data_IF_855820708283
#
_entry.id   IF_855820708283
#
_cell.length_a   1.000
_cell.length_b   1.000
_cell.length_c   1.000
_cell.angle_alpha   90.00
_cell.angle_beta   90.00
_cell.angle_gamma   90.00
#
_symmetry.space_group_name_H-M   'P 1'
#
loop_
_entity.id
_entity.type
_entity.pdbx_description
1 polymer ?
#
# COMPACT_ATOMS: atom_id res chain seq x y z
N UNK A 1 -42.80 -76.73 -60.40
CA UNK A 1 -41.96 -76.14 -60.30
C UNK A 1 -42.35 -74.77 -59.66
N UNK A 2 -41.68 -74.41 -58.81
CA UNK A 2 -41.49 -73.10 -57.63
C UNK A 2 -41.78 -71.92 -58.10
N UNK A 3 -42.89 -71.56 -57.07
CA UNK A 3 -43.18 -69.98 -57.18
C UNK A 3 -42.70 -69.62 -55.99
N UNK A 4 -41.55 -69.08 -55.95
CA UNK A 4 -41.40 -67.47 -54.93
C UNK A 4 -41.97 -66.89 -55.07
N UNK A 5 -42.76 -66.88 -54.02
CA UNK A 5 -43.65 -65.38 -52.89
C UNK A 5 -43.00 -64.95 -52.22
N UNK A 6 -41.59 -63.71 -52.28
CA UNK A 6 -41.05 -63.41 -51.42
C UNK A 6 -41.71 -62.50 -50.44
N UNK A 7 -42.22 -63.06 -49.26
CA UNK A 7 -42.74 -62.18 -48.24
C UNK A 7 -42.21 -61.00 -47.45
N UNK A 8 -41.99 -59.59 -47.46
CA UNK A 8 -41.52 -58.27 -46.90
C UNK A 8 -42.28 -58.34 -45.28
N UNK A 9 -41.78 -58.46 -44.79
CA UNK A 9 -42.04 -58.11 -43.32
C UNK A 9 -41.39 -56.81 -43.38
N UNK A 10 -41.91 -55.93 -42.84
CA UNK A 10 -41.09 -54.58 -42.69
C UNK A 10 -41.60 -54.40 -40.62
N UNK A 11 -39.94 -54.19 -40.03
CA UNK A 11 -40.34 -54.16 -38.45
C UNK A 11 -40.42 -52.52 -38.68
N UNK A 12 -41.82 -52.53 -37.60
CA UNK A 12 -42.33 -51.12 -36.92
C UNK A 12 -41.29 -51.10 -36.21
N UNK A 13 -40.08 -49.95 -36.58
CA UNK A 13 -39.31 -49.50 -35.75
C UNK A 13 -39.81 -48.27 -34.80
N UNK A 14 -40.33 -48.29 -33.50
CA UNK A 14 -40.75 -47.26 -33.24
C UNK A 14 -39.57 -46.66 -32.60
N UNK A 15 -40.17 -45.58 -33.03
CA UNK A 15 -38.30 -44.04 -32.45
C UNK A 15 -39.28 -43.76 -31.09
N UNK A 16 -38.44 -44.31 -29.71
CA UNK A 16 -38.80 -43.69 -28.83
C UNK A 16 -38.03 -42.42 -28.26
N UNK A 17 -38.46 -41.45 -28.04
CA UNK A 17 -37.70 -40.39 -28.49
C UNK A 17 -37.52 -39.88 -26.75
N UNK A 18 -36.41 -40.16 -26.26
CA UNK A 18 -36.26 -39.72 -24.57
C UNK A 18 -35.82 -38.16 -24.45
N UNK A 19 -37.20 -37.59 -24.03
CA UNK A 19 -36.69 -36.54 -23.83
C UNK A 19 -35.81 -35.98 -22.43
N UNK A 20 -34.37 -36.05 -22.67
CA UNK A 20 -33.88 -35.79 -21.43
C UNK A 20 -34.39 -34.18 -20.88
N UNK A 21 -35.17 -33.93 -19.85
CA UNK A 21 -34.85 -33.24 -19.26
C UNK A 21 -33.94 -32.75 -18.26
N UNK A 22 -32.79 -31.85 -18.46
CA UNK A 22 -31.73 -31.59 -17.74
C UNK A 22 -32.25 -30.56 -16.66
N UNK A 23 -32.31 -30.66 -15.29
CA UNK A 23 -32.97 -29.47 -14.96
C UNK A 23 -32.12 -28.56 -14.76
N UNK A 24 -32.68 -27.37 -14.87
CA UNK A 24 -32.15 -26.07 -15.33
C UNK A 24 -31.87 -25.25 -13.49
N UNK A 25 -30.59 -25.38 -13.29
CA UNK A 25 -30.23 -25.22 -11.60
C UNK A 25 -30.58 -23.24 -11.99
N UNK A 26 -30.98 -22.99 -11.79
CA UNK A 26 -31.37 -21.21 -11.40
C UNK A 26 -29.99 -21.15 -10.30
N UNK A 27 -29.29 -20.89 -10.84
CA UNK A 27 -28.32 -19.83 -9.99
C UNK A 27 -28.61 -18.43 -9.29
N UNK A 28 -29.24 -19.05 -8.32
CA UNK A 28 -29.37 -17.91 -6.91
C UNK A 28 -28.54 -16.38 -6.77
N UNK A 29 -28.95 -15.48 -6.78
CA UNK A 29 -28.28 -14.17 -6.72
C UNK A 29 -27.47 -14.47 -5.14
N UNK A 30 -26.49 -14.07 -4.77
CA UNK A 30 -26.18 -14.15 -2.98
C UNK A 30 -26.97 -12.69 -2.56
N UNK A 31 -26.70 -12.53 -1.43
CA UNK A 31 -27.25 -11.36 -0.71
C UNK A 31 -26.40 -10.10 -0.79
N UNK A 32 -26.67 -8.74 -0.64
CA UNK A 32 -25.95 -7.93 -0.58
C UNK A 32 -24.85 -8.16 0.86
N UNK A 33 -25.14 -8.85 2.07
CA UNK A 33 -24.73 -9.45 2.85
C UNK A 33 -23.52 -10.30 2.71
N UNK A 34 -23.59 -11.35 1.78
CA UNK A 34 -22.94 -12.50 1.82
C UNK A 34 -21.90 -12.08 0.98
N UNK A 35 -22.00 -10.95 -0.40
CA UNK A 35 -21.40 -10.19 -0.96
C UNK A 35 -20.29 -9.19 -0.55
N UNK A 36 -20.73 -8.42 0.57
CA UNK A 36 -19.67 -7.51 1.31
C UNK A 36 -18.91 -8.41 2.36
N UNK A 37 -19.07 -10.04 2.86
CA UNK A 37 -18.15 -11.02 3.80
C UNK A 37 -17.04 -10.97 2.19
N UNK A 38 -17.81 -11.89 1.39
CA UNK A 38 -16.80 -12.01 0.21
C UNK A 38 -15.76 -11.03 -0.87
N UNK A 39 -16.33 -9.29 -0.21
CA UNK A 39 -15.55 -8.58 -0.60
C UNK A 39 -14.92 -8.18 0.43
N UNK A 40 -15.03 -8.02 1.86
CA UNK A 40 -13.85 -7.95 2.55
C UNK A 40 -12.52 -8.72 3.12
N UNK A 41 -12.93 -9.63 2.17
CA UNK A 41 -11.57 -10.79 2.28
C UNK A 41 -10.62 -10.78 1.57
N UNK A 42 -10.83 -9.89 0.10
CA UNK A 42 -10.54 -10.43 -1.38
C UNK A 42 -9.97 -8.84 -1.62
N UNK A 43 -10.50 -7.19 -1.24
CA UNK A 43 -10.18 -6.22 -1.39
C UNK A 43 -9.28 -5.92 -0.02
N UNK A 44 -7.92 -4.87 -1.00
CA UNK A 44 -6.69 -4.70 -0.38
C UNK A 44 -6.94 -3.48 0.32
N UNK A 45 -5.93 -2.75 1.41
CA UNK A 45 -5.59 -1.42 1.12
C UNK A 45 -4.17 -1.00 0.72
N UNK A 46 -4.28 0.01 -0.08
CA UNK A 46 -2.53 0.40 -1.19
C UNK A 46 -1.88 1.60 -0.55
N UNK A 47 -1.02 0.95 0.18
CA UNK A 47 -0.39 2.27 0.73
C UNK A 47 1.02 2.35 -0.30
N UNK A 48 0.69 3.69 -0.75
CA UNK A 48 2.33 4.00 -1.50
C UNK A 48 2.48 5.39 -1.08
N UNK A 49 3.76 6.00 -1.67
CA UNK A 49 4.49 7.38 -1.42
C UNK A 49 3.71 8.89 -2.08
N UNK A 50 2.54 8.24 -2.61
CA UNK A 50 1.67 9.37 -3.48
C UNK A 50 -0.16 9.92 -2.85
N UNK A 51 -0.14 8.48 -2.84
CA UNK A 51 -1.81 8.08 -2.06
C UNK A 51 -2.06 7.33 -1.26
N UNK A 52 -3.06 7.15 -0.62
CA UNK A 52 -3.69 5.19 -0.47
C UNK A 52 -4.90 5.43 -1.86
N UNK A 53 -5.00 4.15 -1.90
CA UNK A 53 -5.35 3.35 -2.55
C UNK A 53 -6.43 2.45 -2.70
N UNK A 54 -6.56 1.15 -3.31
CA UNK A 54 -7.59 0.00 -3.21
C UNK A 54 -6.98 -0.85 -4.58
N UNK A 55 -6.68 -2.77 -4.27
CA UNK A 55 -6.99 -3.19 -5.07
C UNK A 55 -7.84 -4.43 -4.53
N UNK A 56 -7.66 -5.54 -5.23
CA UNK A 56 -8.50 -6.76 -5.18
C UNK A 56 -7.42 -8.01 -5.50
N UNK A 57 -7.10 -9.06 -4.67
CA UNK A 57 -6.34 -10.15 -5.01
C UNK A 57 -7.13 -10.86 -5.85
N UNK A 58 -6.65 -11.82 -6.98
CA UNK A 58 -7.49 -12.53 -8.12
C UNK A 58 -7.02 -13.47 -8.19
N UNK A 59 -5.59 -13.88 -8.33
CA UNK A 59 -4.67 -14.78 -8.27
C UNK A 59 -3.40 -15.14 -7.24
N UNK A 60 -3.21 -16.23 -7.33
CA UNK A 60 -2.20 -16.91 -6.60
C UNK A 60 -1.18 -17.74 -6.91
N UNK A 61 0.08 -17.39 -7.51
CA UNK A 61 1.13 -18.96 -7.69
C UNK A 61 2.24 -18.94 -6.68
N UNK A 62 2.11 -20.65 -6.39
CA UNK A 62 3.32 -20.63 -5.33
C UNK A 62 2.97 -19.23 -4.32
N UNK A 63 3.78 -18.63 -3.32
CA UNK A 63 3.29 -17.90 -1.99
C UNK A 63 2.94 -16.35 -2.71
N UNK A 64 3.10 -16.11 -4.14
CA UNK A 64 3.04 -15.07 -4.68
C UNK A 64 1.88 -14.56 -4.65
N UNK A 65 0.92 -13.37 -4.41
CA UNK A 65 -0.21 -13.29 -4.13
C UNK A 65 -0.82 -11.84 -5.82
N UNK A 66 -1.15 -11.65 -6.27
CA UNK A 66 -1.63 -11.02 -7.50
C UNK A 66 -3.08 -10.08 -7.33
N UNK A 67 -2.79 -9.22 -7.38
CA UNK A 67 -3.97 -7.98 -6.87
C UNK A 67 -3.79 -7.00 -8.48
N UNK A 68 -5.13 -6.95 -8.69
CA UNK A 68 -5.47 -5.71 -9.79
C UNK A 68 -5.77 -4.20 -8.59
N UNK A 69 -5.36 -3.34 -9.79
CA UNK A 69 -5.41 -1.60 -9.06
C UNK A 69 -5.79 -0.50 -10.24
N UNK A 70 -6.04 0.11 -9.74
CA UNK A 70 -6.40 1.15 -10.80
C UNK A 70 -4.76 1.56 -11.22
N UNK A 71 -3.87 2.17 -12.66
CA UNK A 71 -2.60 2.22 -12.47
C UNK A 71 -2.17 3.93 -11.92
N UNK A 72 -3.41 4.68 -11.79
CA UNK A 72 -2.82 6.09 -11.14
C UNK A 72 -2.21 5.94 -9.80
N UNK A 73 -3.07 4.52 -8.98
CA UNK A 73 -3.16 4.83 -7.58
C UNK A 73 -1.49 4.07 -7.48
N UNK A 74 -1.00 3.38 -8.32
CA UNK A 74 0.73 3.17 -8.27
C UNK A 74 1.33 3.98 -8.97
N UNK A 75 0.67 5.36 -9.75
CA UNK A 75 1.66 6.32 -10.83
C UNK A 75 2.54 6.60 -10.34
N UNK A 76 3.13 6.85 -9.01
CA UNK A 76 4.21 7.22 -8.25
C UNK A 76 4.93 6.55 -7.32
N UNK A 77 4.65 5.27 -7.76
CA UNK A 77 5.48 4.07 -7.02
C UNK A 77 6.42 4.06 -8.29
N UNK A 78 7.75 4.06 -7.82
CA UNK A 78 9.01 3.62 -8.59
C UNK A 78 9.48 2.54 -8.63
N UNK A 79 10.19 1.83 -9.46
CA UNK A 79 10.95 0.24 -8.60
C UNK A 79 12.02 0.55 -7.80
N UNK A 80 11.87 -0.46 -6.69
CA UNK A 80 12.61 -0.04 -5.54
C UNK A 80 12.49 0.70 -4.63
N UNK A 81 10.75 1.49 -4.85
CA UNK A 81 10.54 1.82 -3.45
C UNK A 81 9.50 0.80 -2.59
N UNK A 82 9.21 1.68 -1.60
CA UNK A 82 8.50 0.71 -0.31
C UNK A 82 7.12 1.30 -0.74
N UNK A 83 5.93 -0.14 -1.02
CA UNK A 83 4.54 0.24 -1.51
C UNK A 83 4.26 -1.02 -0.24
N UNK A 84 2.80 -1.11 0.13
CA UNK A 84 2.56 -1.82 0.82
C UNK A 84 0.86 -2.64 0.55
N UNK A 85 0.64 -3.44 0.63
CA UNK A 85 -0.90 -3.74 0.54
C UNK A 85 -1.16 -4.54 2.40
N UNK A 86 -1.63 -4.04 2.65
CA UNK A 86 -2.79 -4.56 3.84
C UNK A 86 -3.92 -5.30 3.52
N UNK A 87 -4.07 -6.09 4.23
CA UNK A 87 -5.08 -7.46 3.52
C UNK A 87 -5.92 -7.44 5.08
N UNK A 88 -6.79 -7.95 4.87
CA UNK A 88 -7.94 -8.20 5.60
C UNK A 88 -7.79 -8.59 7.06
N UNK A 89 -6.85 -9.19 7.11
CA UNK A 89 -6.26 -9.77 8.55
C UNK A 89 -5.69 -8.15 9.15
N UNK A 90 -5.88 -7.16 8.91
CA UNK A 90 -4.96 -6.14 9.12
C UNK A 90 -3.52 -6.41 9.16
N UNK A 91 -2.98 -7.46 7.95
CA UNK A 91 -1.41 -7.76 7.65
C UNK A 91 -0.77 -6.83 6.35
N UNK A 92 0.09 -5.97 6.94
CA UNK A 92 0.73 -4.95 5.98
C UNK A 92 2.06 -6.51 5.23
N UNK A 93 2.15 -6.42 3.48
CA UNK A 93 2.80 -6.80 2.67
C UNK A 93 3.70 -6.18 1.97
N UNK A 94 4.70 -6.16 1.57
CA UNK A 94 5.39 -5.34 0.92
C UNK A 94 5.09 -6.02 -0.97
N UNK A 95 4.88 -5.10 -1.55
CA UNK A 95 4.69 -4.99 -3.02
C UNK A 95 6.44 -5.00 -3.57
N UNK A 96 6.16 -6.10 -4.68
CA UNK A 96 7.12 -5.63 -5.24
C UNK A 96 6.92 -4.96 -6.61
N UNK A 97 7.74 -3.86 -6.17
CA UNK A 97 7.54 -2.32 -6.87
C UNK A 97 8.65 -2.49 -8.67
N UNK A 98 9.27 -3.22 -8.04
CA UNK A 98 10.03 -4.00 -9.22
C UNK A 98 9.08 -4.53 -10.47
N UNK A 99 8.30 -5.33 -10.07
CA UNK A 99 7.42 -5.87 -11.26
C UNK A 99 6.10 -5.63 -11.15
N UNK A 100 6.00 -4.12 -10.86
CA UNK A 100 4.40 -3.88 -11.45
C UNK A 100 4.17 -3.87 -12.64
N UNK A 101 3.11 -4.24 -13.01
CA UNK A 101 3.24 -4.74 -14.43
C UNK A 101 1.70 -3.39 -15.20
N UNK A 102 1.71 -2.52 -15.28
CA UNK A 102 0.68 -1.28 -16.14
C UNK A 102 0.32 -1.99 -17.21
N UNK A 103 -0.94 -1.75 -17.58
CA UNK A 103 -1.36 -2.21 -18.82
C UNK A 103 -1.52 -1.19 -19.54
N UNK A 104 -0.84 -1.56 -20.93
CA UNK A 104 -0.94 -0.60 -21.78
C UNK A 104 -2.47 0.29 -22.22
N UNK A 105 -2.65 1.38 -22.56
CA UNK A 105 -3.81 1.79 -22.62
C UNK A 105 -4.85 1.75 -22.19
N UNK A 106 -4.69 1.19 -20.15
CA UNK A 106 -6.18 1.04 -19.49
C UNK A 106 -4.95 1.93 -18.16
N UNK A 107 -6.19 2.53 -17.50
CA UNK A 107 -5.67 2.62 -15.87
C UNK A 107 -5.90 1.72 -15.09
N UNK A 108 -4.88 0.75 -15.15
CA UNK A 108 -4.98 -0.28 -14.62
C UNK A 108 -3.39 -1.17 -14.48
N UNK A 109 -2.70 -1.66 -13.37
CA UNK A 109 -2.01 -2.29 -12.83
C UNK A 109 -1.80 -3.59 -11.75
N UNK A 110 -0.94 -4.35 -12.13
CA UNK A 110 -0.99 -5.47 -11.57
C UNK A 110 0.15 -5.42 -10.58
N UNK A 111 -0.03 -5.78 -8.98
CA UNK A 111 0.79 -5.87 -8.67
C UNK A 111 0.88 -7.37 -7.75
N UNK A 112 1.79 -7.56 -7.41
CA UNK A 112 2.52 -8.90 -6.39
C UNK A 112 2.89 -8.58 -5.09
N UNK A 113 2.85 -9.38 -4.30
CA UNK A 113 3.11 -9.32 -3.07
C UNK A 113 3.45 -11.11 -2.79
N UNK A 114 4.56 -11.32 -1.53
CA UNK A 114 4.22 -12.39 -1.31
C UNK A 114 3.99 -12.80 0.26
N UNK A 115 3.42 -14.00 0.52
CA UNK A 115 2.99 -14.16 1.91
C UNK A 115 2.71 -15.90 1.80
N UNK A 116 3.35 -16.45 3.30
CA UNK A 116 2.95 -18.13 3.47
C UNK A 116 1.27 -17.79 4.46
N UNK A 117 0.58 -16.95 4.46
CA UNK A 117 -0.57 -16.59 5.41
C UNK A 117 -1.87 -16.96 3.75
N UNK A 118 -2.26 -17.65 4.31
CA UNK A 118 -3.68 -18.04 3.03
C UNK A 118 -4.80 -16.82 3.06
N UNK A 119 -4.49 -15.86 2.37
CA UNK A 119 -5.49 -15.18 1.73
C UNK A 119 -6.67 -15.84 0.26
N UNK A 120 -7.98 -15.34 0.21
CA UNK A 120 -8.72 -15.43 -0.62
C UNK A 120 -8.58 -15.00 -2.03
N UNK A 121 -8.99 -15.71 -2.96
CA UNK A 121 -8.81 -14.68 -4.12
C UNK A 121 -10.33 -14.18 -4.82
N UNK A 122 -10.58 -12.94 -5.74
CA UNK A 122 -11.80 -12.73 -5.71
C UNK A 122 -11.92 -13.96 -7.03
N UNK A 123 -13.09 -14.31 -7.21
CA UNK A 123 -13.73 -14.71 -8.42
C UNK A 123 -14.02 -13.82 -9.65
N UNK A 124 -13.34 -13.79 -10.97
CA UNK A 124 -13.62 -12.57 -11.77
C UNK A 124 -15.03 -13.67 -12.66
N UNK A 125 -15.58 -12.09 -13.32
CA UNK A 125 -16.69 -12.68 -13.90
C UNK A 125 -16.40 -11.52 -15.37
N UNK A 126 -17.67 -11.59 -16.03
CA UNK A 126 -17.30 -10.76 -17.21
C UNK A 126 -18.04 -9.31 -17.39
N UNK A 127 -17.66 -8.48 -16.87
CA UNK A 127 -18.50 -7.13 -17.15
C UNK A 127 -19.03 -6.79 -18.68
N UNK A 128 -18.22 -6.89 -19.26
CA UNK A 128 -18.57 -6.57 -20.79
C UNK A 128 -20.79 -7.58 -21.23
N UNK A 129 -21.00 -8.42 -19.68
CA UNK A 129 -22.18 -8.93 -20.10
C UNK A 129 -22.74 -8.51 -19.13
N UNK A 130 -22.86 -7.17 -18.46
CA UNK A 130 -23.69 -7.13 -17.13
C UNK A 130 -24.73 -6.12 -18.11
N UNK A 131 -25.85 -6.06 -17.59
CA UNK A 131 -27.17 -5.29 -18.13
C UNK A 131 -27.64 -4.07 -17.52
N UNK A 132 -27.45 -3.06 -18.30
CA UNK A 132 -28.10 -1.67 -17.43
C UNK A 132 -29.12 -2.17 -16.23
N UNK A 133 -28.65 -1.17 -15.71
CA UNK A 133 -29.93 -1.52 -13.80
C UNK A 133 -29.67 -2.87 -13.03
N UNK A 134 -28.40 -3.61 -13.57
CA UNK A 134 -27.96 -4.92 -12.39
C UNK A 134 -27.33 -4.23 -11.33
N UNK A 135 -27.51 -4.61 -10.45
CA UNK A 135 -26.86 -3.64 -9.15
C UNK A 135 -25.51 -4.70 -8.87
N UNK A 136 -24.81 -3.32 -8.38
CA UNK A 136 -23.02 -3.60 -8.55
C UNK A 136 -22.68 -2.91 -7.40
N UNK A 137 -21.63 -3.65 -6.44
CA UNK A 137 -21.24 -2.92 -5.26
C UNK A 137 -19.63 -2.80 -5.49
N UNK A 138 -19.58 -1.71 -4.96
CA UNK A 138 -18.34 -1.07 -5.16
C UNK A 138 -17.46 -1.44 -3.70
N UNK A 139 -16.49 -2.34 -3.54
CA UNK A 139 -15.10 -1.76 -2.20
C UNK A 139 -14.15 -1.30 -2.14
N UNK A 140 -13.81 -0.72 -1.22
CA UNK A 140 -12.80 -0.11 -0.98
C UNK A 140 -12.07 0.56 0.45
N UNK A 141 -11.26 1.46 0.34
CA UNK A 141 -10.78 1.94 1.46
C UNK A 141 -10.77 3.65 1.58
N UNK A 142 -11.83 4.45 1.52
CA UNK A 142 -11.79 6.14 1.33
C UNK A 142 -10.65 6.61 1.80
N UNK A 143 -10.12 7.38 1.57
CA UNK A 143 -9.25 8.71 2.30
C UNK A 143 -10.00 8.81 3.50
N UNK A 144 -8.81 9.18 4.30
CA UNK A 144 -9.65 9.78 5.70
C UNK A 144 -10.28 11.62 5.66
N UNK A 145 -11.48 11.83 6.07
CA UNK A 145 -12.35 12.67 6.24
C UNK A 145 -12.51 13.32 7.54
N UNK A 146 -12.85 14.73 7.97
CA UNK A 146 -13.17 15.32 9.17
C UNK A 146 -14.11 14.65 10.13
N UNK A 147 -14.56 13.94 9.33
CA UNK A 147 -16.00 12.76 10.39
C UNK A 147 -15.12 11.32 10.76
N UNK A 148 -14.33 11.11 9.70
CA UNK A 148 -13.51 9.84 10.00
C UNK A 148 -12.20 9.41 9.25
N UNK A 149 -11.42 9.88 10.83
CA UNK A 149 -10.17 9.78 10.19
C UNK A 149 -9.32 8.68 10.28
N UNK A 150 -9.70 7.59 9.42
CA UNK A 150 -9.01 6.76 9.56
C UNK A 150 -9.81 6.07 7.43
N UNK A 151 -8.54 5.22 6.99
CA UNK A 151 -9.25 4.57 5.70
C UNK A 151 -10.08 2.65 6.54
N UNK A 152 -10.94 3.28 6.49
CA UNK A 152 -11.40 2.26 6.75
C UNK A 152 -12.67 1.06 5.51
N UNK A 153 -12.66 0.20 5.95
CA UNK A 153 -12.98 -0.83 4.59
C UNK A 153 -14.44 0.01 4.55
N UNK A 154 -15.05 0.15 3.40
CA UNK A 154 -16.21 0.61 2.81
C UNK A 154 -16.91 -0.19 1.46
N UNK A 155 -17.90 -0.62 1.74
CA UNK A 155 -18.92 -1.32 0.67
C UNK A 155 -20.07 -0.95 0.42
N UNK A 156 -20.43 0.15 -1.02
CA UNK A 156 -21.41 0.84 -1.16
C UNK A 156 -21.78 0.27 -2.23
N UNK A 157 -23.53 -0.30 -2.56
CA UNK A 157 -24.58 -0.71 -3.34
C UNK A 157 -24.50 0.67 -4.24
N UNK A 158 -24.92 0.19 -5.66
CA UNK A 158 -25.36 1.22 -6.96
C UNK A 158 -25.78 0.44 -8.04
N UNK A 159 -26.32 1.00 -9.00
CA UNK A 159 -26.70 0.44 -9.96
C UNK A 159 -25.85 0.59 -11.44
N UNK A 160 -25.39 -0.37 -12.55
CA UNK A 160 -24.95 -0.20 -14.10
C UNK A 160 -25.90 0.73 -14.47
N UNK A 161 -25.26 1.70 -15.30
CA UNK A 161 -26.27 2.49 -15.49
C UNK A 161 -25.91 2.50 -17.27
N UNK A 162 -24.61 2.45 -17.53
CA UNK A 162 -24.08 2.12 -18.27
C UNK A 162 -22.52 1.32 -18.72
N UNK A 163 -23.01 -0.05 -19.81
CA UNK A 163 -21.63 -0.60 -20.65
C UNK A 163 -21.26 0.34 -21.70
N UNK A 164 -20.34 0.57 -22.16
CA UNK A 164 -19.67 1.01 -23.22
C UNK A 164 -19.31 0.55 -23.97
N UNK A 165 -19.89 -0.59 -25.52
CA UNK A 165 -19.03 -1.03 -26.42
C UNK A 165 -17.78 -0.43 -27.09
N UNK A 166 -17.18 0.19 -26.29
CA UNK A 166 -15.85 0.83 -27.12
C UNK A 166 -15.10 2.24 -26.37
N UNK A 167 -13.92 1.97 -26.67
CA UNK A 167 -12.83 2.87 -25.94
C UNK A 167 -13.57 4.10 -25.56
N UNK A 168 -14.21 4.19 -24.30
CA UNK A 168 -13.75 5.73 -23.45
C UNK A 168 -12.23 5.27 -23.49
N UNK A 169 -11.35 6.66 -22.81
CA UNK A 169 -10.23 6.71 -22.52
C UNK A 169 -9.78 6.14 -21.34
N UNK A 170 -8.63 5.46 -21.26
CA UNK A 170 -7.99 4.68 -20.23
C UNK A 170 -8.61 3.01 -20.19
N UNK A 171 -9.64 2.59 -20.67
CA UNK A 171 -9.80 1.53 -20.55
C UNK A 171 -11.32 1.54 -19.78
N UNK A 172 -11.95 2.73 -19.43
CA UNK A 172 -13.18 2.43 -19.02
C UNK A 172 -13.96 1.84 -19.77
N UNK A 173 -15.05 1.17 -18.82
CA UNK A 173 -16.04 0.80 -19.77
C UNK A 173 -17.70 0.01 -19.07
N UNK A 174 -17.03 0.67 -17.81
CA UNK A 174 -18.38 0.37 -16.74
C UNK A 174 -18.94 2.43 -16.22
N UNK A 175 -20.29 1.95 -16.27
CA UNK A 175 -20.74 3.44 -15.66
C UNK A 175 -21.78 3.16 -14.65
N UNK A 176 -21.74 3.76 -13.31
CA UNK A 176 -22.49 3.25 -12.63
C UNK A 176 -22.98 4.44 -11.04
N UNK A 177 -24.01 4.24 -10.13
CA UNK A 177 -24.16 4.99 -9.28
C UNK A 177 -23.90 4.93 -8.22
N UNK A 178 -22.71 4.18 -7.42
CA UNK A 178 -22.42 3.28 -6.39
C UNK A 178 -21.90 4.85 -5.91
N UNK A 179 -21.96 5.27 -4.57
CA UNK A 179 -21.33 6.38 -3.93
C UNK A 179 -20.04 6.38 -3.28
N UNK A 180 -19.16 6.08 -4.31
CA UNK A 180 -17.90 5.99 -3.52
C UNK A 180 -17.43 7.05 -3.04
N UNK A 181 -15.97 7.34 -2.79
CA UNK A 181 -15.11 8.38 -2.06
C UNK A 181 -13.71 8.15 -2.66
N UNK A 182 -13.14 9.22 -2.93
CA UNK A 182 -11.51 9.29 -2.83
C UNK A 182 -10.87 8.22 -1.84
N UNK A 183 -9.98 7.64 -2.39
CA UNK A 183 -9.30 6.26 -2.06
C UNK A 183 -9.47 5.09 -2.17
N UNK A 184 -10.93 5.08 -2.91
CA UNK A 184 -11.72 3.35 -3.22
C UNK A 184 -11.13 2.86 -4.46
N UNK A 185 -10.17 4.00 -5.61
CA UNK A 185 -9.47 3.80 -6.40
C UNK A 185 -8.96 2.80 -6.39
N UNK A 186 -9.23 1.19 -7.46
CA UNK A 186 -8.48 0.40 -7.71
C UNK A 186 -9.49 -0.94 -7.00
N UNK A 187 -10.25 -0.38 -6.39
CA UNK A 187 -11.26 -1.28 -5.66
C UNK A 187 -12.11 -2.11 -6.64
N UNK A 188 -12.36 -3.52 -6.18
CA UNK A 188 -13.19 -4.53 -7.13
C UNK A 188 -14.99 -3.78 -6.78
N UNK A 189 -15.14 -3.96 -7.92
CA UNK A 189 -16.99 -3.77 -8.30
C UNK A 189 -17.62 -5.13 -8.40
N UNK A 190 -18.23 -5.89 -7.94
CA UNK A 190 -18.78 -6.91 -7.64
C UNK A 190 -20.05 -7.23 -8.39
N UNK A 191 -20.78 -8.61 -8.95
CA UNK A 191 -21.67 -8.50 -9.75
C UNK A 191 -22.81 -9.53 -8.39
N UNK A 192 -24.28 -9.15 -8.85
CA UNK A 192 -24.81 -10.30 -7.33
C UNK A 192 -24.62 -11.68 -7.42
N UNK A 193 -23.40 -12.17 -8.17
CA UNK A 193 -22.64 -13.28 -8.07
C UNK A 193 -21.60 -13.66 -7.15
N UNK A 194 -21.10 -12.21 -6.75
CA UNK A 194 -20.62 -12.06 -5.82
C UNK A 194 -19.04 -12.04 -6.71
N UNK A 195 -18.93 -12.39 -7.99
CA UNK A 195 -18.34 -11.94 -8.75
C UNK A 195 -17.36 -10.73 -9.12
N UNK A 196 -15.95 -10.30 -9.39
CA UNK A 196 -15.28 -9.42 -10.06
C UNK A 196 -15.23 -9.17 -11.14
N UNK A 197 -16.52 -8.11 -11.88
CA UNK A 197 -16.73 -7.83 -13.19
C UNK A 197 -15.88 -6.87 -13.35
N UNK A 198 -15.23 -5.64 -12.50
CA UNK A 198 -14.87 -4.14 -13.03
C UNK A 198 -13.83 -4.25 -11.92
N UNK A 199 -13.04 -3.47 -12.11
CA UNK A 199 -11.84 -2.13 -11.32
C UNK A 199 -12.11 -1.16 -10.87
N UNK A 200 -13.07 -0.30 -10.08
CA UNK A 200 -13.32 1.20 -9.72
C UNK A 200 -12.15 2.03 -10.13
N UNK A 201 -12.28 2.93 -11.06
CA UNK A 201 -11.08 3.79 -10.88
C UNK A 201 -11.46 5.57 -10.55
N UNK A 202 -12.12 6.09 -11.54
CA UNK A 202 -12.54 7.60 -11.34
C UNK A 202 -14.30 7.57 -11.56
N UNK A 203 -13.95 8.50 -10.36
CA UNK A 203 -15.94 9.81 -10.23
C UNK A 203 -16.03 10.15 -11.47
N UNK A 204 -16.85 10.26 -12.35
CA UNK A 204 -17.20 11.48 -13.11
C UNK A 204 -17.42 13.11 -12.40
N UNK A 205 -16.57 13.65 -12.79
CA UNK A 205 -16.36 15.44 -12.42
C UNK A 205 -16.95 16.40 -13.49
N UNK A 206 -17.66 17.35 -13.13
CA UNK A 206 -18.11 18.53 -13.88
C UNK A 206 -16.69 19.61 -13.18
N UNK A 207 -15.97 20.14 -14.23
CA UNK A 207 -14.87 20.81 -13.98
C UNK A 207 -15.25 22.24 -13.07
N UNK A 208 -14.61 22.48 -12.27
CA UNK A 208 -13.94 23.63 -11.04
C UNK A 208 -14.23 24.84 -11.28
N UNK A 209 -15.23 25.18 -10.23
CA UNK A 209 -15.10 26.94 -10.14
C UNK A 209 -13.92 27.19 -8.98
N UNK A 210 -12.53 27.84 -9.48
CA UNK A 210 -11.29 28.07 -8.69
C UNK A 210 -11.75 28.93 -7.76
N UNK A 211 -12.10 28.11 -6.58
CA UNK A 211 -11.77 29.39 -5.57
C UNK A 211 -10.60 29.13 -4.98
N UNK A 212 -10.06 30.55 -4.30
CA UNK A 212 -9.01 30.60 -3.07
C UNK A 212 -8.61 29.49 -2.24
N UNK A 213 -9.20 28.47 -1.70
CA UNK A 213 -9.26 27.49 -0.86
C UNK A 213 -9.96 26.42 -1.39
N UNK A 214 -9.09 25.17 -1.83
CA UNK A 214 -9.65 23.94 -2.03
C UNK A 214 -9.58 23.67 -3.28
N UNK A 215 -9.68 22.88 -3.99
CA UNK A 215 -10.09 22.13 -5.55
C UNK A 215 -11.34 21.20 -5.16
N UNK A 216 -12.62 22.00 -4.92
CA UNK A 216 -13.58 20.76 -4.68
C UNK A 216 -14.61 19.93 -6.08
N UNK A 217 -14.68 18.88 -6.01
CA UNK A 217 -14.62 18.34 -6.96
C UNK A 217 -16.27 17.68 -7.14
N UNK A 218 -16.54 18.34 -7.98
CA UNK A 218 -18.46 17.76 -7.74
C UNK A 218 -18.74 17.01 -8.61
N UNK A 219 -19.22 15.54 -7.88
CA UNK A 219 -19.63 14.09 -8.48
C UNK A 219 -20.86 14.61 -9.35
N UNK A 220 -20.55 14.06 -10.75
CA UNK A 220 -22.18 13.63 -11.09
C UNK A 220 -23.15 13.19 -10.89
N UNK A 221 -22.56 11.96 -10.32
CA UNK A 221 -23.27 10.93 -9.57
C UNK A 221 -23.18 9.75 -9.68
N UNK A 222 -21.92 10.03 -11.40
CA UNK A 222 -21.54 8.62 -11.91
C UNK A 222 -20.00 8.10 -11.52
N UNK A 223 -19.68 6.87 -11.58
CA UNK A 223 -18.67 6.08 -11.42
C UNK A 223 -18.19 5.67 -12.81
N UNK A 224 -16.98 5.89 -12.87
CA UNK A 224 -16.07 4.93 -14.24
C UNK A 224 -15.40 3.61 -13.34
N UNK A 225 -15.76 2.39 -14.07
CA UNK A 225 -14.56 1.68 -13.82
C UNK A 225 -14.13 0.69 -15.20
N UNK A 226 -12.43 0.04 -14.87
CA UNK A 226 -12.88 -0.96 -15.80
C UNK A 226 -13.08 -2.41 -15.56
N UNK A 227 -13.53 -2.86 -16.88
CA UNK A 227 -14.40 -3.93 -17.21
C UNK A 227 -13.19 -5.31 -17.01
N UNK A 228 -13.85 -6.30 -16.85
CA UNK A 228 -13.07 -7.70 -16.50
C UNK A 228 -13.51 -8.26 -18.32
N UNK A 229 -12.49 -8.39 -18.29
CA UNK A 229 -13.17 -8.82 -20.10
C UNK A 229 -11.95 -10.15 -20.28
N UNK A 230 -12.89 -11.24 -21.09
CA UNK A 230 -11.73 -12.05 -21.95
C UNK A 230 -10.42 -11.88 -21.93
N UNK A 231 -10.30 -10.86 -22.86
CA UNK A 231 -9.29 -10.30 -23.47
C UNK A 231 -8.37 -9.86 -22.88
N UNK A 232 -8.75 -9.01 -21.32
CA UNK A 232 -8.04 -8.78 -20.25
C UNK A 232 -7.25 -9.57 -19.49
N UNK A 233 -8.50 -10.93 -19.09
CA UNK A 233 -7.75 -11.85 -18.85
C UNK A 233 -6.87 -12.68 -19.82
N UNK A 234 -6.82 -12.54 -21.00
CA UNK A 234 -5.65 -13.28 -21.68
C UNK A 234 -4.28 -12.61 -21.57
N UNK A 235 -4.33 -11.27 -21.57
CA UNK A 235 -3.19 -10.29 -21.25
C UNK A 235 -2.65 -10.58 -20.09
N UNK A 236 -3.26 -10.72 -18.86
CA UNK A 236 -2.44 -10.66 -17.84
C UNK A 236 -1.90 -12.42 -17.54
N UNK A 237 -2.27 -13.14 -18.25
CA UNK A 237 -1.80 -14.45 -18.64
C UNK A 237 -0.15 -14.81 -19.02
N UNK A 238 0.14 -13.81 -19.86
CA UNK A 238 1.05 -13.93 -20.75
C UNK A 238 2.62 -13.45 -19.96
N UNK A 239 2.52 -12.53 -19.03
CA UNK A 239 3.57 -11.56 -18.40
C UNK A 239 4.98 -12.04 -17.21
N UNK A 240 4.28 -12.91 -16.49
CA UNK A 240 5.24 -13.35 -15.79
C UNK A 240 6.60 -14.68 -15.92
N UNK A 241 7.94 -13.71 -15.56
CA UNK A 241 9.04 -13.87 -15.33
C UNK A 241 10.38 -13.50 -15.53
N UNK A 242 11.04 -13.05 -14.41
CA UNK A 242 12.70 -13.05 -14.21
C UNK A 242 13.27 -12.60 -12.91
N UNK A 243 14.12 -13.18 -12.21
CA UNK A 243 14.90 -12.76 -11.41
C UNK A 243 16.41 -12.91 -11.32
N UNK A 244 16.85 -12.00 -10.61
CA UNK A 244 18.65 -12.20 -10.45
C UNK A 244 19.41 -11.94 -9.30
N UNK A 245 21.12 -12.34 -8.71
CA UNK A 245 21.53 -12.51 -7.48
C UNK A 245 22.22 -11.50 -7.10
N UNK A 246 22.60 -11.30 -5.78
CA UNK A 246 23.73 -10.08 -5.17
C UNK A 246 25.01 -10.75 -5.77
N UNK A 247 25.62 -9.40 -5.05
CA UNK A 247 27.46 -9.79 -4.79
C UNK A 247 27.75 -8.60 -3.16
N UNK A 248 29.17 -8.88 -3.14
CA UNK A 248 29.54 -8.69 -2.01
C UNK A 248 30.27 -7.33 -1.00
N UNK A 249 30.42 -7.50 0.48
CA UNK A 249 30.34 -5.83 0.91
C UNK A 249 31.51 -5.19 0.73
N UNK A 250 31.72 -3.74 1.46
CA UNK A 250 32.84 -2.60 1.74
C UNK A 250 32.45 -1.42 2.55
N UNK A 251 33.33 -0.75 2.87
CA UNK A 251 34.23 -0.42 3.92
C UNK A 251 33.18 0.90 5.19
N UNK A 252 33.36 0.96 6.46
CA UNK A 252 33.36 1.94 7.27
C UNK A 252 34.15 2.59 7.92
N UNK A 253 33.98 3.96 7.90
CA UNK A 253 34.57 5.37 8.66
C UNK A 253 33.93 5.34 10.14
N UNK A 254 35.12 5.69 10.75
CA UNK A 254 35.51 6.08 12.35
C UNK A 254 35.48 7.42 12.47
N UNK A 255 34.22 7.45 13.91
CA UNK A 255 33.84 8.95 14.19
C UNK A 255 34.38 8.90 15.79
N UNK A 256 34.21 9.83 16.68
CA UNK A 256 34.70 9.98 17.94
C UNK A 256 33.26 9.80 18.75
N UNK A 257 32.92 8.90 19.64
CA UNK A 257 32.09 8.89 20.36
C UNK A 257 31.07 10.50 21.21
N UNK A 258 30.47 10.14 20.79
CA UNK A 258 29.05 11.82 21.15
C UNK A 258 29.21 11.47 22.83
N UNK A 259 29.97 12.15 23.59
CA UNK A 259 29.58 12.67 24.57
C UNK A 259 27.85 12.79 25.41
N UNK A 260 27.51 12.45 26.07
CA UNK A 260 25.91 12.30 26.66
C UNK A 260 25.77 14.08 27.15
N UNK A 261 24.81 14.64 26.79
CA UNK A 261 24.16 15.97 27.25
C UNK A 261 23.95 16.06 28.62
N UNK A 262 24.87 17.17 29.31
CA UNK A 262 25.36 17.63 30.19
C UNK A 262 24.03 18.41 31.09
N UNK A 263 22.52 18.22 30.75
CA UNK A 263 21.36 18.44 31.62
C UNK A 263 21.06 17.25 32.85
N UNK A 264 20.76 18.01 33.70
CA UNK A 264 20.29 16.69 34.93
C UNK A 264 18.88 15.56 34.20
N UNK A 265 19.17 14.46 34.86
CA UNK A 265 18.14 13.22 33.89
C UNK A 265 17.02 13.71 34.89
N UNK A 266 15.71 14.40 34.13
CA UNK A 266 14.24 13.90 35.04
C UNK A 266 14.08 12.44 34.94
N UNK A 267 13.75 12.28 36.27
CA UNK A 267 14.05 10.68 36.71
C UNK A 267 12.67 10.61 36.42
N UNK A 268 11.21 10.83 35.58
CA UNK A 268 9.96 10.79 35.11
C UNK A 268 10.51 10.36 33.52
N UNK A 269 10.07 9.38 33.25
CA UNK A 269 10.06 9.01 31.65
C UNK A 269 8.71 9.34 30.84
N UNK A 270 8.07 10.01 31.57
CA UNK A 270 6.93 10.69 31.17
C UNK A 270 7.09 12.01 30.93
N UNK A 271 6.90 12.51 29.21
CA UNK A 271 7.05 13.90 28.59
C UNK A 271 5.39 14.65 29.90
N UNK A 272 6.00 15.82 29.97
CA UNK A 272 5.51 16.75 31.03
C UNK A 272 4.80 17.27 29.92
N UNK A 273 5.32 17.26 28.77
CA UNK A 273 4.43 18.21 27.17
C UNK A 273 3.47 17.86 26.81
N UNK A 274 3.64 16.23 26.54
CA UNK A 274 2.81 15.35 25.63
C UNK A 274 1.90 14.20 26.48
N UNK A 275 2.61 14.12 27.71
CA UNK A 275 2.04 12.81 28.55
C UNK A 275 2.66 11.48 28.10
N UNK A 276 3.65 11.50 26.90
CA UNK A 276 3.89 10.05 26.25
C UNK A 276 4.90 9.75 27.43
N UNK A 277 4.89 8.30 27.54
CA UNK A 277 5.95 7.30 28.48
C UNK A 277 6.29 6.54 27.49
N UNK A 278 8.09 6.58 28.04
CA UNK A 278 9.08 6.02 26.93
C UNK A 278 9.77 4.88 27.62
N UNK A 279 9.40 4.64 29.07
CA UNK A 279 9.50 3.80 30.01
C UNK A 279 10.04 2.15 28.88
N UNK A 280 9.07 2.00 27.98
CA UNK A 280 8.84 0.71 27.20
C UNK A 280 10.07 1.02 26.33
N UNK A 281 10.38 1.90 25.48
CA UNK A 281 11.31 2.19 24.71
C UNK A 281 12.99 2.25 25.42
N UNK A 282 12.75 2.35 26.98
CA UNK A 282 14.41 2.22 27.43
C UNK A 282 14.21 0.77 28.09
N UNK A 283 13.41 -0.61 27.99
CA UNK A 283 13.86 -1.53 28.58
C UNK A 283 13.88 -2.49 27.27
N UNK A 284 13.20 -1.85 26.04
CA UNK A 284 13.91 -2.38 25.04
C UNK A 284 15.56 -1.93 24.40
N UNK A 285 15.80 -1.00 24.80
CA UNK A 285 17.54 -0.57 24.23
C UNK A 285 17.95 -1.20 25.28
N UNK A 286 17.80 -1.23 26.93
CA UNK A 286 18.76 -1.56 28.05
C UNK A 286 18.99 -3.61 27.48
N UNK A 287 17.75 -4.06 26.58
CA UNK A 287 17.84 -5.58 26.35
C UNK A 287 18.41 -5.84 24.89
N UNK A 288 19.09 -4.72 24.53
CA UNK A 288 19.69 -4.21 23.07
C UNK A 288 18.34 -5.00 21.97
N UNK A 289 17.45 -5.06 21.82
CA UNK A 289 15.75 -5.41 21.23
C UNK A 289 16.12 -3.82 20.37
N UNK A 290 16.99 -3.96 19.36
CA UNK A 290 17.44 -2.88 18.71
C UNK A 290 16.28 -2.23 17.32
N UNK A 291 15.83 -3.32 16.85
CA UNK A 291 14.27 -3.46 15.43
C UNK A 291 13.79 -3.18 16.38
N UNK A 292 12.86 -3.67 17.70
CA UNK A 292 11.80 -3.55 18.44
C UNK A 292 11.48 -1.99 18.72
N UNK A 293 12.96 -1.74 19.36
CA UNK A 293 13.37 0.04 19.97
C UNK A 293 13.11 0.63 18.76
N UNK A 294 13.43 0.48 17.62
CA UNK A 294 13.24 1.38 16.68
C UNK A 294 11.83 1.69 15.61
N UNK A 295 11.35 0.36 15.54
CA UNK A 295 9.74 0.35 15.30
C UNK A 295 8.58 1.26 16.76
N UNK A 296 9.24 1.29 17.90
CA UNK A 296 8.85 1.61 18.82
C UNK A 296 9.05 3.31 19.12
N UNK A 297 10.20 3.63 18.57
CA UNK A 297 10.42 5.04 18.46
C UNK A 297 9.77 5.85 17.34
N UNK A 298 9.33 5.20 16.37
CA UNK A 298 8.71 5.84 15.27
C UNK A 298 7.36 5.97 15.85
N UNK A 299 6.60 4.89 16.45
CA UNK A 299 5.05 5.07 17.42
C UNK A 299 5.02 6.05 18.18
N UNK A 300 6.57 6.39 18.97
CA UNK A 300 6.13 7.59 20.25
C UNK A 300 7.09 8.80 19.84
N UNK A 301 7.74 8.98 18.35
CA UNK A 301 7.48 9.84 17.69
C UNK A 301 5.98 11.00 16.77
N UNK A 302 5.89 9.52 16.22
CA UNK A 302 3.86 9.60 16.18
C UNK A 302 3.15 9.76 17.58
N UNK A 303 3.14 9.47 18.34
CA UNK A 303 2.36 10.16 19.17
C UNK A 303 2.74 11.65 20.34
N UNK A 304 4.47 12.11 20.24
CA UNK A 304 4.25 13.18 20.31
C UNK A 304 4.21 14.42 19.26
N UNK A 305 4.03 13.82 18.45
CA UNK A 305 3.95 14.59 17.27
C UNK A 305 1.90 15.30 17.20
N UNK A 306 1.35 13.98 17.03
CA UNK A 306 0.30 13.57 16.48
C UNK A 306 -0.57 14.28 17.60
N UNK A 307 -1.19 15.79 17.34
CA UNK A 307 -1.56 17.06 18.21
C UNK A 307 -3.17 16.22 17.81
N UNK A 308 -3.69 15.61 16.95
CA UNK A 308 -5.28 15.44 16.29
C UNK A 308 -5.10 13.50 16.83
N UNK A 309 -4.44 13.10 17.32
CA UNK A 309 -4.59 11.80 17.58
C UNK A 309 -5.18 10.84 16.88
N UNK A 310 -4.81 11.52 15.20
CA UNK A 310 -4.89 10.24 13.97
C UNK A 310 -3.93 9.19 14.10
N UNK A 311 -3.14 8.67 14.75
CA UNK A 311 -2.37 8.03 14.90
C UNK A 311 -1.36 7.75 14.05
N UNK A 312 -1.20 9.01 12.71
CA UNK A 312 0.21 9.43 11.81
C UNK A 312 0.60 10.75 12.19
N UNK A 313 2.10 11.12 11.50
CA UNK A 313 2.40 12.31 11.52
C UNK A 313 2.61 12.96 10.62
N UNK A 314 2.09 13.52 10.35
CA UNK A 314 2.14 14.35 9.08
C UNK A 314 3.75 15.17 9.29
N UNK A 315 4.32 15.91 7.95
CA UNK A 315 5.61 16.10 7.92
C UNK A 315 5.53 17.41 8.47
N UNK A 316 4.32 18.62 8.20
CA UNK A 316 4.43 20.08 9.38
C UNK A 316 4.43 19.25 10.79
N UNK A 317 3.26 18.27 11.57
CA UNK A 317 3.24 18.08 12.88
C UNK A 317 5.13 17.26 13.32
N UNK A 318 5.93 16.98 12.36
CA UNK A 318 7.33 16.85 13.09
C UNK A 318 7.78 18.35 13.47
N UNK A 319 7.51 19.31 12.59
CA UNK A 319 8.20 20.42 13.00
C UNK A 319 8.05 20.94 15.06
N UNK A 320 6.29 20.17 15.48
CA UNK A 320 5.76 20.82 16.65
C UNK A 320 6.38 19.98 17.26
N UNK A 321 6.96 18.82 17.61
CA UNK A 321 7.33 17.39 18.78
C UNK A 321 7.78 18.43 19.17
N UNK A 322 7.79 18.32 20.80
CA UNK A 322 8.17 19.05 22.02
C UNK A 322 9.58 18.13 21.86
N UNK A 323 10.60 19.45 22.69
CA UNK A 323 11.68 19.17 22.30
C UNK A 323 12.06 18.33 23.58
N UNK A 324 11.44 17.93 24.67
CA UNK A 324 11.91 16.92 25.95
C UNK A 324 11.65 15.88 25.18
N UNK A 325 11.01 15.62 24.59
CA UNK A 325 10.59 13.87 23.88
C UNK A 325 11.27 13.95 22.41
N UNK A 326 11.78 14.57 21.84
CA UNK A 326 13.18 13.96 21.04
C UNK A 326 14.61 13.88 21.90
N UNK A 327 14.57 15.64 22.75
CA UNK A 327 15.94 14.80 24.04
C UNK A 327 15.51 13.51 24.47
N UNK A 328 14.37 12.86 24.96
CA UNK A 328 14.19 11.82 26.01
C UNK A 328 15.01 11.03 25.10
N UNK A 329 14.04 10.73 23.89
CA UNK A 329 14.29 9.72 22.82
C UNK A 329 16.05 9.58 22.34
N UNK A 330 16.28 10.51 22.51
CA UNK A 330 17.83 10.81 21.85
C UNK A 330 19.00 10.23 22.87
N UNK A 331 18.21 11.12 24.00
CA UNK A 331 19.35 10.63 25.31
C UNK A 331 18.85 9.12 25.90
N UNK A 332 18.09 8.30 25.50
CA UNK A 332 17.57 6.92 25.41
C UNK A 332 18.53 6.35 24.26
N UNK A 333 18.62 6.18 23.63
CA UNK A 333 19.38 5.61 22.08
C UNK A 333 20.94 6.10 22.42
N UNK A 334 21.36 7.35 22.73
CA UNK A 334 23.02 7.29 22.86
C UNK A 334 23.81 6.73 23.96
N UNK A 335 22.94 6.68 25.32
CA UNK A 335 23.17 5.71 26.45
C UNK A 335 23.53 4.48 26.33
N UNK A 336 22.32 3.63 25.81
CA UNK A 336 22.28 2.47 25.42
C UNK A 336 23.56 2.10 24.34
N UNK A 337 23.44 2.87 23.40
CA UNK A 337 24.51 2.59 22.33
C UNK A 337 25.58 2.81 22.26
N UNK A 338 26.32 3.53 23.48
CA UNK A 338 27.48 4.48 23.61
C UNK A 338 28.19 5.46 23.47
N UNK A 339 26.85 6.01 22.48
CA UNK A 339 27.05 6.99 21.76
C UNK A 339 27.11 6.70 19.67
N UNK A 340 26.51 5.40 19.71
CA UNK A 340 26.66 4.81 18.18
C UNK A 340 25.19 5.33 17.70
N UNK A 341 24.27 5.63 18.57
CA UNK A 341 22.77 5.47 17.87
C UNK A 341 22.52 6.76 18.59
N UNK A 342 21.56 7.73 17.37
CA UNK A 342 20.84 8.46 18.31
C UNK A 342 20.45 9.76 17.80
N UNK A 343 19.52 10.33 17.54
CA UNK A 343 19.20 11.55 16.47
C UNK A 343 19.93 12.74 16.72
N UNK A 344 20.77 12.84 17.83
CA UNK A 344 21.90 13.84 17.47
C UNK A 344 23.45 13.61 17.03
N UNK A 345 23.60 12.16 16.79
CA UNK A 345 24.25 11.42 16.48
C UNK A 345 24.18 11.33 14.73
N UNK A 346 22.92 11.31 14.18
CA UNK A 346 22.36 11.51 12.73
C UNK A 346 22.67 13.06 12.20
N UNK A 347 22.38 14.12 13.16
CA UNK A 347 22.28 15.44 13.05
C UNK A 347 23.33 15.62 12.76
N UNK A 348 24.62 15.05 13.86
CA UNK A 348 26.36 15.80 13.11
C UNK A 348 26.89 15.07 12.20
N UNK A 349 26.29 14.07 11.78
CA UNK A 349 26.80 13.40 10.82
C UNK A 349 26.38 13.83 9.52
N UNK A 350 25.03 14.67 9.74
CA UNK A 350 24.09 15.25 8.43
C UNK A 350 24.59 17.19 8.20
N UNK A 351 25.38 17.25 9.40
CA UNK A 351 25.88 18.67 9.34
C UNK A 351 26.92 18.54 9.38
N UNK A 352 27.98 17.34 9.17
CA UNK A 352 29.51 17.33 8.67
C UNK A 352 29.46 17.17 6.89
N UNK A 353 28.22 16.68 6.18
CA UNK A 353 28.24 17.10 5.28
C UNK A 353 28.37 18.51 4.02
N UNK A 354 27.68 19.28 5.16
CA UNK A 354 27.41 20.57 4.41
C UNK A 354 26.08 20.82 4.50
N UNK A 355 25.78 21.97 5.28
CA UNK A 355 24.35 22.47 5.62
C UNK A 355 24.12 23.54 4.07
N UNK A 356 22.96 22.86 3.17
CA UNK A 356 22.54 24.32 2.61
C UNK A 356 21.22 24.40 3.19
N UNK A 357 20.63 25.71 3.25
CA UNK A 357 19.56 26.24 3.40
C UNK A 357 18.35 25.49 2.77
N UNK A 358 18.43 24.84 1.71
CA UNK A 358 18.00 24.03 0.83
C UNK A 358 18.23 22.39 1.06
N UNK A 359 17.06 21.41 1.36
CA UNK A 359 17.49 20.04 1.02
C UNK A 359 18.04 19.82 -0.19
N UNK A 360 18.98 19.58 -0.35
CA UNK A 360 19.84 18.69 -1.45
C UNK A 360 19.70 17.13 -1.02
N UNK A 361 19.02 16.59 -2.42
CA UNK A 361 18.72 15.05 -2.66
C UNK A 361 20.76 14.23 -2.15
N UNK A 362 21.17 14.93 -2.98
CA UNK A 362 22.80 14.47 -2.85
C UNK A 362 23.38 14.65 -1.35
N UNK A 363 22.80 15.57 -0.56
CA UNK A 363 23.82 15.24 0.71
C UNK A 363 22.85 14.47 1.42
N UNK A 364 21.41 14.17 1.52
CA UNK A 364 20.89 13.12 2.15
C UNK A 364 21.46 11.94 1.23
N UNK A 365 21.79 11.44 -0.26
CA UNK A 365 22.33 10.09 0.02
C UNK A 365 23.35 9.75 0.49
N UNK A 366 24.47 10.91 0.60
CA UNK A 366 25.21 10.52 1.13
C UNK A 366 25.64 10.63 2.53
N UNK A 367 24.66 11.28 3.19
CA UNK A 367 24.37 10.85 4.47
C UNK A 367 23.92 9.26 4.79
N UNK A 368 22.35 9.29 4.11
CA UNK A 368 22.33 7.40 3.96
C UNK A 368 23.08 6.84 3.70
N UNK A 369 23.80 6.84 3.18
CA UNK A 369 25.45 5.93 2.57
C UNK A 369 26.18 6.13 3.92
N UNK A 370 26.40 7.07 4.71
CA UNK A 370 27.01 7.33 5.96
C UNK A 370 26.60 6.47 7.31
N UNK A 371 25.34 6.33 7.40
CA UNK A 371 24.40 5.34 8.37
C UNK A 371 24.46 4.74 8.27
N UNK A 372 24.23 4.01 6.69
CA UNK A 372 24.44 2.91 6.14
C UNK A 372 23.03 2.64 5.85
N UNK A 373 22.28 3.11 5.45
CA UNK A 373 20.84 2.92 4.78
C UNK A 373 20.50 3.04 3.36
N UNK A 374 22.21 3.27 2.70
CA UNK A 374 22.12 3.18 1.06
C UNK A 374 23.80 2.06 1.36
N UNK A 375 23.81 1.75 0.16
CA UNK A 375 24.62 0.93 -0.71
C UNK A 375 25.79 1.78 -0.84
N UNK A 376 26.71 1.42 -0.93
CA UNK A 376 28.12 2.27 -1.33
C UNK A 376 28.14 1.73 -2.87
N UNK A 377 27.27 1.68 -3.83
CA UNK A 377 27.12 1.31 -5.07
C UNK A 377 27.37 2.38 -6.07
N UNK A 378 26.50 3.27 -5.60
CA UNK A 378 26.38 4.68 -6.64
C UNK A 378 26.30 5.66 -5.75
N UNK A 379 27.34 6.67 -6.03
CA UNK A 379 27.57 7.93 -5.33
C UNK A 379 26.41 8.85 -5.67
N UNK A 380 25.78 9.17 -6.03
CA UNK A 380 25.04 10.06 -6.86
C UNK A 380 23.60 9.36 -6.82
N UNK A 381 23.65 8.16 -7.20
CA UNK A 381 22.13 7.44 -6.98
C UNK A 381 22.16 5.90 -6.39
N UNK A 382 22.14 5.71 -4.81
CA UNK A 382 22.31 4.40 -4.46
C UNK A 382 21.40 3.50 -4.19
N UNK A 383 21.15 2.44 -4.08
CA UNK A 383 20.25 1.46 -4.21
C UNK A 383 20.19 1.58 -2.23
N UNK A 384 19.17 1.36 -1.53
CA UNK A 384 18.94 1.20 -0.56
C UNK A 384 18.36 -0.07 -0.07
N UNK A 385 18.91 0.12 1.40
CA UNK A 385 18.55 -1.07 2.42
C UNK A 385 16.96 -0.92 2.31
N UNK A 386 16.04 -2.09 2.45
CA UNK A 386 14.40 -2.49 3.08
C UNK A 386 15.11 -2.60 4.61
N UNK A 387 13.87 -1.92 5.26
CA UNK A 387 13.98 -2.04 6.48
C UNK A 387 14.48 -3.04 7.22
N UNK A 388 13.91 -4.58 6.58
CA UNK A 388 14.33 -5.85 7.06
C UNK A 388 15.52 -5.89 7.20
N UNK A 389 16.68 -5.54 5.65
CA UNK A 389 17.74 -5.80 5.84
C UNK A 389 18.72 -4.63 6.47
N UNK A 390 18.35 -4.28 7.47
CA UNK A 390 18.78 -2.88 8.21
C UNK A 390 19.81 -3.68 9.27
N UNK A 391 21.12 -3.18 9.68
CA UNK A 391 21.78 -4.02 10.64
C UNK A 391 21.37 -3.41 12.09
N UNK A 392 20.71 -4.35 12.99
CA UNK A 392 19.86 -3.99 14.10
C UNK A 392 20.81 -4.92 15.15
N UNK A 393 22.01 -3.92 15.10
CA UNK A 393 23.55 -4.07 16.05
C UNK A 393 24.00 -3.23 16.30
N UNK A 394 24.75 -3.48 17.42
CA UNK A 394 25.76 -2.36 17.82
C UNK A 394 26.80 -2.38 16.79
N UNK A 395 27.02 -3.29 15.65
CA UNK A 395 28.39 -3.16 14.87
C UNK A 395 27.44 -2.02 13.35
N UNK A 396 26.72 -1.83 13.44
CA UNK A 396 26.05 -1.05 12.64
C UNK A 396 26.75 0.52 12.64
N UNK A 397 26.49 1.19 11.14
CA UNK A 397 27.43 2.62 11.43
C UNK A 397 27.11 3.55 12.15
N UNK A 398 28.09 4.45 13.00
CA UNK A 398 26.94 6.00 13.52
C UNK A 398 26.08 6.43 12.92
N UNK A 399 24.88 6.29 13.35
CA UNK A 399 24.09 7.23 13.42
C UNK A 399 23.08 6.17 12.54
N UNK A 400 23.24 4.92 12.90
CA UNK A 400 22.41 3.68 12.05
C UNK A 400 20.75 3.60 12.41
N UNK A 401 20.88 4.20 13.73
CA UNK A 401 19.33 3.85 14.21
C UNK A 401 19.35 4.96 15.38
N UNK A 402 18.26 5.50 15.93
CA UNK A 402 16.80 4.94 15.21
C UNK A 402 16.43 5.10 13.66
N UNK A 403 16.19 4.64 12.83
CA UNK A 403 15.70 5.17 11.69
C UNK A 403 14.54 6.45 11.48
N UNK A 404 13.86 6.09 12.73
CA UNK A 404 13.03 7.10 12.66
C UNK A 404 11.76 7.28 11.58
N UNK A 405 11.80 5.85 10.47
CA UNK A 405 11.10 6.55 9.30
C UNK A 405 10.32 4.81 9.03
N UNK A 406 10.16 4.01 10.28
CA UNK A 406 9.94 2.93 10.34
C UNK A 406 8.56 2.55 9.32
N UNK A 407 8.37 1.78 8.29
CA UNK A 407 7.31 2.00 7.46
C UNK A 407 6.73 3.37 6.47
N UNK A 408 7.77 4.16 6.22
CA UNK A 408 7.92 4.96 5.26
C UNK A 408 8.90 5.50 4.17
N UNK A 409 9.03 5.64 2.95
CA UNK A 409 9.22 5.77 1.97
C UNK A 409 10.49 6.37 1.91
N UNK A 410 11.46 6.16 1.11
CA UNK A 410 12.65 7.13 1.66
C UNK A 410 12.56 8.60 0.62
N UNK A 411 11.38 8.92 -0.20
CA UNK A 411 10.91 10.22 -0.75
C UNK A 411 10.50 10.90 0.48
N UNK A 412 9.68 10.31 1.62
CA UNK A 412 8.78 10.58 2.47
C UNK A 412 10.41 11.02 3.63
N UNK A 413 10.89 9.75 3.40
CA UNK A 413 12.23 10.20 4.93
C UNK A 413 13.07 11.65 4.25
N UNK A 414 13.28 11.57 3.54
CA UNK A 414 13.96 12.51 2.52
C UNK A 414 13.28 13.89 3.14
N UNK A 415 11.86 14.27 2.82
CA UNK A 415 10.92 15.66 2.71
C UNK A 415 11.25 15.51 4.24
N UNK A 416 10.84 14.77 5.27
CA UNK A 416 11.26 14.17 6.85
C UNK A 416 11.70 14.79 6.83
N UNK A 417 12.77 14.58 6.75
CA UNK A 417 14.69 15.39 7.20
C UNK A 417 14.77 16.75 7.10
N UNK A 418 13.28 17.36 6.01
CA UNK A 418 13.39 18.92 6.08
C UNK A 418 12.98 19.49 7.01
N UNK A 419 12.34 18.53 7.96
CA UNK A 419 11.45 19.26 8.93
C UNK A 419 11.97 18.99 10.65
N UNK A 420 12.56 17.79 10.12
CA UNK A 420 13.42 17.12 11.39
C UNK A 420 14.76 17.84 11.97
N UNK A 421 15.40 18.30 10.63
CA UNK A 421 16.60 18.59 10.82
C UNK A 421 16.80 19.91 11.24
N UNK A 422 16.00 20.62 11.26
CA UNK A 422 15.51 22.41 11.59
C UNK A 422 15.29 21.86 13.01
N UNK A 423 14.06 21.41 13.41
CA UNK A 423 13.41 20.90 14.45
C UNK A 423 14.76 20.45 15.86
N UNK A 424 15.81 19.47 15.03
CA UNK A 424 16.88 18.63 15.89
C UNK A 424 17.82 20.19 16.62
N UNK A 425 18.00 20.68 15.48
CA UNK A 425 18.76 22.20 15.89
C UNK A 425 18.39 22.65 17.14
N UNK A 426 17.31 23.01 16.61
CA UNK A 426 16.35 23.97 17.45
C UNK A 426 15.88 23.23 19.01
N UNK A 427 16.18 22.16 19.07
CA UNK A 427 16.18 21.23 20.39
C UNK A 427 17.74 21.28 21.09
N UNK A 428 18.29 21.56 20.50
CA UNK A 428 19.98 21.59 20.77
C UNK A 428 20.35 20.21 20.56
N UNK A 429 20.08 19.25 19.75
CA UNK A 429 20.29 18.07 19.08
C UNK A 429 21.56 18.00 18.37
#
# INVERSE_FOLDING_TARGET
MDNYLCQYLMPRVGTIVMILTVPTFSVMALSATQISRLAKNVTVLIEGPGSNGTGVIFDKIGNTYRLFTAAHVVGNVYPGEEAYVVTSDQKRHLINTNNIEVISGMDLAILEFNSDRPYETAKLGNGERLIEGTTVYVSGFPLPTTAIDASIYTFVPGKLTATASGDLRDGYGLVYTNDTLPGMSGGPVFNEQGEVVGIHGRADTTQTQSTDYDNIYVKTGFNLGIAITPTLLAKVKTSSSSALPPPPPTPTIIIDPVQPSQNPPSTTLVSQTTGVDYTALKTLLQEQKWQQADEMTYDLMTKAGDQDNSGFITSTELEDIACEDLQTIDRLWVESSQGQFGLSVQQRIYKSLGLSETVDINIYRQFAQQVGWAKQDNPNDPDYYLYDDLNFSLNAPPGHLPRWSWGLNIAVVYSRMSYLTPRLSECKL
#
